data_IF_662177271332
#
_entry.id   IF_662177271332
#
_cell.length_a   1.000
_cell.length_b   1.000
_cell.length_c   1.000
_cell.angle_alpha   90.00
_cell.angle_beta   90.00
_cell.angle_gamma   90.00
#
_symmetry.space_group_name_H-M   'P 1'
#
loop_
_entity.id
_entity.type
_entity.pdbx_description
1 polymer ?
#
# COMPACT_ATOMS: atom_id res chain seq x y z
N UNK A 1 7.03 -8.13 15.10
CA UNK A 1 7.03 -7.92 13.71
C UNK A 1 5.74 -6.87 13.74
N UNK A 2 6.43 -5.79 13.17
CA UNK A 2 5.13 -4.41 12.78
C UNK A 2 4.94 -3.81 11.68
N UNK A 3 4.07 -5.05 10.91
CA UNK A 3 4.07 -4.82 9.34
C UNK A 3 3.33 -3.37 9.33
N UNK A 4 3.74 -2.34 8.24
CA UNK A 4 3.21 -0.77 8.19
C UNK A 4 2.87 -1.32 6.82
N UNK A 5 1.59 -0.47 6.43
CA UNK A 5 0.83 -0.65 5.34
C UNK A 5 0.59 0.85 4.52
N UNK A 6 0.88 1.41 3.28
CA UNK A 6 1.39 3.10 3.06
C UNK A 6 0.47 2.53 1.77
N UNK A 7 -0.97 3.26 1.53
CA UNK A 7 -1.48 3.51 0.21
C UNK A 7 -1.04 5.20 -0.42
N UNK A 8 -0.18 4.90 -1.91
CA UNK A 8 0.43 6.15 -2.42
C UNK A 8 -1.04 5.86 -3.61
N UNK A 9 -0.54 7.19 -4.42
CA UNK A 9 -0.85 6.89 -6.02
C UNK A 9 0.05 6.16 -6.92
N UNK A 10 -0.65 5.49 -8.25
CA UNK A 10 0.20 4.66 -9.07
C UNK A 10 1.38 5.65 -9.75
N UNK A 11 0.90 6.63 -9.83
CA UNK A 11 1.88 7.79 -10.41
C UNK A 11 3.09 7.88 -9.46
N UNK A 12 3.48 7.55 -8.17
CA UNK A 12 4.58 7.61 -6.96
C UNK A 12 5.09 6.39 -7.45
N UNK A 13 4.53 4.85 -7.10
CA UNK A 13 4.98 3.98 -7.75
C UNK A 13 6.50 4.21 -8.30
N UNK A 14 6.60 4.65 -9.73
CA UNK A 14 8.16 4.96 -9.86
C UNK A 14 9.30 5.31 -9.36
N UNK A 15 8.54 6.56 -8.25
CA UNK A 15 9.45 6.87 -7.22
C UNK A 15 9.66 6.24 -5.80
N UNK A 16 9.26 4.78 -6.04
CA UNK A 16 9.02 3.55 -4.41
C UNK A 16 10.65 2.78 -5.02
N UNK A 17 10.87 2.74 -3.70
CA UNK A 17 12.23 1.98 -3.33
C UNK A 17 11.79 0.58 -2.91
N UNK A 18 11.75 -0.90 -4.05
CA UNK A 18 11.46 -2.21 -3.75
C UNK A 18 12.05 -2.63 -3.13
N UNK A 19 13.54 -2.23 -2.55
CA UNK A 19 14.43 -2.50 -1.71
C UNK A 19 14.28 -2.13 -0.16
N UNK A 20 13.42 -1.39 0.21
CA UNK A 20 12.82 -0.96 1.56
C UNK A 20 11.44 -1.72 1.74
N UNK A 21 11.00 -2.31 0.96
CA UNK A 21 9.68 -2.57 0.85
C UNK A 21 9.67 -4.53 0.43
N UNK A 22 8.34 -5.24 1.11
CA UNK A 22 8.46 -6.39 1.13
C UNK A 22 7.63 -6.40 -0.20
N UNK A 23 7.56 -5.99 -1.23
CA UNK A 23 7.44 -6.32 -2.52
C UNK A 23 8.63 -6.35 -3.77
N UNK A 24 8.20 -7.33 -4.83
CA UNK A 24 9.25 -7.51 -5.60
C UNK A 24 9.16 -6.56 -7.07
N UNK A 25 7.89 -5.98 -7.20
CA UNK A 25 8.28 -5.12 -8.47
C UNK A 25 6.42 -4.13 -8.30
N UNK A 26 6.56 -3.28 -9.26
CA UNK A 26 5.16 -2.75 -9.04
C UNK A 26 4.06 -3.56 -9.85
N UNK A 27 3.95 -4.37 -10.57
CA UNK A 27 3.17 -5.34 -11.40
C UNK A 27 2.81 -6.51 -9.73
N UNK A 28 3.47 -6.21 -8.76
CA UNK A 28 2.94 -7.42 -7.81
C UNK A 28 2.25 -6.22 -6.79
N UNK A 29 2.28 -5.04 -6.93
CA UNK A 29 0.99 -3.79 -6.26
C UNK A 29 -0.15 -4.66 -6.27
N UNK A 30 -1.22 -4.53 -5.01
CA UNK A 30 -2.50 -4.53 -5.20
C UNK A 30 -2.78 -3.32 -5.42
N UNK A 31 -3.68 -3.04 -6.72
CA UNK A 31 -4.43 -1.96 -7.14
C UNK A 31 -5.69 -1.62 -6.14
N UNK A 32 -6.22 -0.40 -6.35
CA UNK A 32 -7.45 -0.20 -5.37
C UNK A 32 -8.39 -0.92 -6.91
N UNK A 33 -9.36 -0.91 -6.42
CA UNK A 33 -10.40 -1.04 -7.53
C UNK A 33 -10.60 -0.05 -8.87
N UNK A 34 -10.35 1.01 -8.78
CA UNK A 34 -9.88 2.56 -9.46
C UNK A 34 -8.79 2.69 -10.21
N UNK A 35 -7.67 1.73 -9.68
CA UNK A 35 -6.46 1.61 -10.11
C UNK A 35 -5.54 2.56 -10.32
N UNK A 36 -6.06 3.81 -9.59
CA UNK A 36 -5.85 4.83 -9.25
C UNK A 36 -4.80 5.03 -8.06
N UNK A 37 -4.96 3.81 -7.43
CA UNK A 37 -3.97 3.76 -5.61
C UNK A 37 -3.61 2.48 -5.75
N UNK A 38 -2.24 2.59 -4.68
CA UNK A 38 -1.91 1.15 -4.78
C UNK A 38 -1.21 0.98 -3.02
N UNK A 39 -1.53 -0.03 -3.16
CA UNK A 39 -0.94 -0.86 -1.50
C UNK A 39 0.67 -0.98 -1.50
N UNK A 40 1.49 -0.42 -0.52
CA UNK A 40 2.68 -0.47 -0.19
C UNK A 40 3.03 -0.99 1.27
N UNK A 41 3.51 -2.45 1.36
CA UNK A 41 3.94 -2.62 2.70
C UNK A 41 5.39 -2.70 3.17
N UNK A 42 5.40 -2.67 3.88
CA UNK A 42 7.06 -2.81 4.72
C UNK A 42 7.11 -3.19 6.07
N UNK A 43 8.33 -3.72 6.19
CA UNK A 43 8.79 -4.02 8.12
C UNK A 43 9.84 -2.88 8.41
N UNK A 44 9.74 -2.96 9.56
CA UNK A 44 10.70 -1.93 10.50
C UNK A 44 10.78 -0.48 10.31
N UNK A 45 11.72 0.62 9.69
CA UNK A 45 11.27 1.78 9.94
C UNK A 45 10.87 2.52 8.33
N UNK A 46 10.18 3.28 8.40
CA UNK A 46 9.57 3.98 7.33
C UNK A 46 10.45 4.83 6.37
N UNK A 47 10.13 4.24 5.19
CA UNK A 47 11.63 4.62 4.19
C UNK A 47 11.31 6.12 4.05
N UNK A 48 12.16 6.88 3.67
CA UNK A 48 12.52 8.29 3.27
C UNK A 48 11.22 8.62 2.08
N UNK A 49 11.02 7.79 1.53
CA UNK A 49 10.11 8.15 0.37
C UNK A 49 8.42 7.75 0.52
N UNK A 50 8.41 7.30 1.64
CA UNK A 50 6.87 7.65 2.74
C UNK A 50 7.03 8.24 3.36
N UNK A 51 7.22 9.07 3.76
CA UNK A 51 8.04 9.89 4.90
C UNK A 51 6.75 11.20 4.70
N UNK A 52 5.72 11.15 5.51
CA UNK A 52 4.50 11.96 4.87
C UNK A 52 3.50 11.36 4.89
N UNK A 53 3.61 10.08 4.03
CA UNK A 53 2.80 9.12 3.67
C UNK A 53 1.61 9.24 4.87
N UNK A 54 0.36 8.76 4.31
CA UNK A 54 -0.43 8.43 5.86
C UNK A 54 0.19 6.55 6.00
N UNK A 55 0.50 5.93 7.19
CA UNK A 55 0.91 5.16 7.77
C UNK A 55 -0.67 4.11 8.13
N UNK A 56 -1.20 2.98 7.80
CA UNK A 56 -2.06 2.24 8.45
C UNK A 56 -1.04 0.92 8.99
N UNK A 57 -1.93 0.70 10.28
CA UNK A 57 -1.72 -0.67 10.84
C UNK A 57 -2.85 -1.57 10.08
N UNK A 58 -2.22 -3.17 10.88
CA UNK A 58 -3.13 -3.82 10.11
C UNK A 58 -4.41 -4.25 10.20
N UNK A 59 -4.81 -3.57 11.29
CA UNK A 59 -6.24 -3.36 11.50
C UNK A 59 -7.30 -2.11 10.62
N UNK A 60 -6.31 -0.97 10.55
CA UNK A 60 -6.78 -0.38 9.41
C UNK A 60 -6.59 -0.39 7.96
N UNK A 61 -5.77 -1.09 7.64
CA UNK A 61 -5.48 -1.52 6.31
C UNK A 61 -6.75 -2.58 5.86
N UNK A 62 -6.87 -3.79 6.83
CA UNK A 62 -7.91 -4.30 6.61
C UNK A 62 -8.94 -4.15 6.33
N UNK A 63 -9.79 -3.06 7.15
CA UNK A 63 -10.99 -2.36 7.16
C UNK A 63 -10.62 -1.20 5.69
N UNK A 64 -9.85 -1.06 5.65
CA UNK A 64 -10.04 -0.16 3.98
C UNK A 64 -9.97 -0.76 2.68
N UNK A 65 -9.30 -2.19 2.88
CA UNK A 65 -9.12 -3.75 1.80
C UNK A 65 -10.46 -3.99 2.21
N UNK A 66 -11.14 -4.30 3.13
CA UNK A 66 -12.44 -4.65 3.11
C UNK A 66 -13.51 -3.10 2.34
N UNK A 67 -13.12 -2.00 2.03
CA UNK A 67 -13.88 -1.45 1.13
C UNK A 67 -13.98 -1.27 0.54
N UNK A 68 -15.26 -0.71 -0.66
CA UNK A 68 -15.76 -0.83 -2.14
C UNK A 68 -14.59 -0.26 -2.52
N UNK A 69 -13.51 0.63 -2.49
CA UNK A 69 -12.73 1.00 -3.21
C UNK A 69 -11.57 0.27 -3.23
N UNK A 70 -11.45 -1.37 -2.40
CA UNK A 70 -10.32 -2.09 -2.66
C UNK A 70 -10.72 -3.29 -2.94
N UNK A 71 -11.92 -4.01 -2.53
CA UNK A 71 -12.85 -5.35 -2.80
C UNK A 71 -14.45 -4.47 -3.02
N UNK A 72 -14.60 -4.68 -4.66
CA UNK A 72 -15.98 -5.06 -5.08
C UNK A 72 -16.68 -6.09 -4.01
N UNK A 73 -17.26 -5.87 -2.93
CA UNK A 73 -18.18 -6.54 -1.97
C UNK A 73 -19.23 -6.76 -3.59
N UNK A 74 -19.20 -8.10 -3.66
CA UNK A 74 -20.14 -8.36 -5.11
C UNK A 74 -21.04 -9.40 -4.72
N UNK A 75 -21.70 -9.15 -3.50
CA UNK A 75 -23.31 -9.68 -3.23
C UNK A 75 -23.21 -10.96 -2.17
#
# INVERSE_FOLDING_TARGET
>A
MSRKYVIIEVSDVPSVNFDEVLQTSEKTLRHSTDGTKTLVKFDGATPSFLAGNVQYNYSEISNILNGEEWSTDSV
#
